data_IF_318658371392
#
_entry.id   IF_318658371392
#
_cell.length_a   1.000
_cell.length_b   1.000
_cell.length_c   1.000
_cell.angle_alpha   90.00
_cell.angle_beta   90.00
_cell.angle_gamma   90.00
#
_symmetry.space_group_name_H-M   'P 1'
#
loop_
_entity.id
_entity.type
_entity.pdbx_description
1 polymer ?
#
# COMPACT_ATOMS: atom_id res chain seq x y z
N UNK A 1 -5.30 11.87 -57.46
CA UNK A 1 -4.14 11.12 -56.57
C UNK A 1 -3.47 11.93 -55.29
N UNK A 2 -2.69 12.54 -55.41
CA UNK A 2 -1.98 13.14 -54.85
C UNK A 2 -2.48 14.26 -53.43
N UNK A 3 -3.47 14.60 -53.78
CA UNK A 3 -4.28 15.44 -52.96
C UNK A 3 -5.42 14.69 -51.84
N UNK A 4 -5.50 13.36 -52.20
CA UNK A 4 -6.10 12.38 -51.23
C UNK A 4 -5.35 12.08 -50.04
N UNK A 5 -4.06 11.50 -50.87
CA UNK A 5 -2.93 10.80 -49.52
C UNK A 5 -2.45 12.14 -48.43
N UNK A 6 -2.64 13.29 -49.16
CA UNK A 6 -2.13 14.38 -48.41
C UNK A 6 -3.26 14.85 -47.05
N UNK A 7 -4.68 14.88 -47.72
CA UNK A 7 -5.89 14.80 -46.58
C UNK A 7 -5.26 13.72 -45.37
N UNK A 8 -5.32 12.81 -46.10
CA UNK A 8 -5.76 11.49 -44.99
C UNK A 8 -3.89 11.31 -43.93
N UNK A 9 -3.15 11.73 -44.84
CA UNK A 9 -1.79 12.15 -43.42
C UNK A 9 -2.35 13.15 -42.49
N UNK A 10 -2.89 14.12 -43.39
CA UNK A 10 -3.32 15.31 -42.22
C UNK A 10 -4.36 14.69 -41.04
N UNK A 11 -5.22 13.98 -41.82
CA UNK A 11 -6.64 13.47 -40.96
C UNK A 11 -5.84 12.55 -39.52
N UNK A 12 -4.76 11.54 -40.09
CA UNK A 12 -3.96 10.62 -39.55
C UNK A 12 -2.98 11.49 -38.15
N UNK A 13 -2.33 12.46 -38.49
CA UNK A 13 -2.14 13.42 -37.68
C UNK A 13 -2.62 13.98 -36.80
N UNK A 14 -3.95 14.66 -36.85
CA UNK A 14 -5.17 15.34 -36.01
C UNK A 14 -5.87 13.96 -35.38
N UNK A 15 -5.64 12.85 -35.50
CA UNK A 15 -6.08 11.32 -34.77
C UNK A 15 -4.87 11.48 -33.65
N UNK A 16 -3.91 11.33 -34.12
CA UNK A 16 -2.82 11.10 -32.82
C UNK A 16 -2.93 12.32 -31.82
N UNK A 17 -3.86 13.53 -32.40
CA UNK A 17 -3.54 14.56 -30.93
C UNK A 17 -4.88 13.88 -30.35
N UNK A 18 -5.34 13.06 -30.12
CA UNK A 18 -6.73 12.93 -29.11
C UNK A 18 -6.02 12.55 -28.26
N UNK A 19 -6.18 13.27 -26.71
CA UNK A 19 -6.03 12.84 -25.66
C UNK A 19 -6.80 11.72 -24.90
N UNK A 20 -5.93 10.51 -24.69
CA UNK A 20 -6.13 9.29 -24.31
C UNK A 20 -6.28 9.82 -22.45
N UNK A 21 -7.65 9.85 -22.00
CA UNK A 21 -7.83 9.97 -20.52
C UNK A 21 -7.25 8.50 -19.92
N UNK A 22 -5.80 9.19 -19.30
CA UNK A 22 -5.08 8.37 -18.48
C UNK A 22 -5.83 7.89 -17.18
N UNK A 23 -6.34 6.72 -16.84
CA UNK A 23 -7.17 6.34 -15.71
C UNK A 23 -5.91 6.34 -14.54
N UNK A 24 -5.33 7.63 -14.06
CA UNK A 24 -4.19 6.69 -12.89
C UNK A 24 -5.36 7.51 -11.04
N UNK A 25 -5.22 6.25 -10.90
CA UNK A 25 -6.26 6.13 -9.06
C UNK A 25 -5.45 5.17 -8.83
N UNK A 26 -4.56 5.52 -7.28
CA UNK A 26 -3.54 4.74 -6.21
C UNK A 26 -3.87 4.32 -5.57
N UNK A 27 -3.13 3.78 -4.79
CA UNK A 27 -3.91 3.24 -3.58
C UNK A 27 -3.78 4.60 -2.67
N UNK A 28 -5.36 4.59 -2.61
CA UNK A 28 -4.91 5.97 -1.15
C UNK A 28 -4.53 5.80 0.31
N UNK A 29 -3.95 4.89 0.60
CA UNK A 29 -3.74 4.10 1.77
C UNK A 29 -3.48 3.03 2.47
N UNK A 30 -3.03 2.45 3.49
CA UNK A 30 -2.95 1.26 3.79
C UNK A 30 -2.12 1.31 5.16
N UNK A 31 -1.83 -0.41 6.04
CA UNK A 31 -1.39 -0.12 6.72
C UNK A 31 -0.36 -1.81 6.35
N UNK A 32 0.52 -2.12 7.53
CA UNK A 32 1.25 -3.14 7.98
C UNK A 32 1.40 -3.44 9.15
N UNK A 33 1.11 -4.81 9.59
CA UNK A 33 0.87 -5.16 11.01
C UNK A 33 1.29 -6.41 11.48
N UNK A 34 1.41 -6.78 12.38
CA UNK A 34 2.07 -8.07 12.86
C UNK A 34 1.70 -8.68 13.55
N UNK A 35 1.29 -9.64 14.22
CA UNK A 35 0.80 -10.50 15.30
C UNK A 35 1.65 -11.24 15.93
N UNK A 36 1.96 -11.60 16.96
CA UNK A 36 2.91 -12.89 17.39
C UNK A 36 1.99 -14.04 17.89
N UNK A 37 2.20 -14.90 16.78
CA UNK A 37 1.78 -16.14 17.77
C UNK A 37 2.72 -17.48 18.54
N UNK A 38 3.60 -16.74 18.29
CA UNK A 38 5.00 -17.44 19.86
C UNK A 38 5.99 -18.23 18.76
N UNK A 39 7.22 -18.39 19.59
CA UNK A 39 7.84 -19.20 18.97
C UNK A 39 9.01 -17.75 18.42
N UNK A 40 8.65 -18.08 16.29
CA UNK A 40 9.05 -17.49 15.04
C UNK A 40 8.64 -17.33 14.55
N UNK A 41 6.91 -17.34 14.93
CA UNK A 41 5.57 -17.28 14.01
C UNK A 41 4.89 -16.18 13.78
N UNK A 42 4.89 -15.27 13.07
CA UNK A 42 4.25 -13.91 13.29
C UNK A 42 2.86 -14.04 11.59
N UNK A 43 1.96 -13.73 12.12
CA UNK A 43 0.96 -13.44 11.27
C UNK A 43 1.27 -11.69 10.67
N UNK A 44 1.20 -11.77 9.83
CA UNK A 44 1.73 -10.74 8.82
C UNK A 44 0.22 -10.02 8.16
N UNK A 45 0.04 -8.59 8.20
CA UNK A 45 -0.98 -8.29 7.88
C UNK A 45 -1.06 -7.23 6.77
N UNK A 46 -1.05 -7.35 5.63
CA UNK A 46 -1.30 -5.62 4.96
C UNK A 46 -2.44 -5.29 4.43
N UNK A 47 -2.89 -4.35 4.64
CA UNK A 47 -3.70 -3.43 4.73
C UNK A 47 -4.18 -2.40 3.40
N UNK A 48 -4.59 -2.47 1.91
CA UNK A 48 -4.76 -1.27 1.06
C UNK A 48 -6.15 -0.83 1.31
N UNK A 49 -6.01 0.54 0.94
CA UNK A 49 -7.55 0.86 0.52
C UNK A 49 -6.98 1.82 -1.06
N UNK A 50 -8.13 1.67 -1.86
CA UNK A 50 -8.04 2.40 -2.53
C UNK A 50 -9.96 2.89 -3.05
N UNK A 51 -9.91 3.87 -4.40
CA UNK A 51 -10.78 4.64 -4.73
C UNK A 51 -11.83 3.39 -5.40
N UNK A 52 -12.99 3.68 -5.49
CA UNK A 52 -13.73 2.46 -6.46
C UNK A 52 -13.65 2.39 -7.60
N UNK A 53 -13.13 4.04 -8.32
CA UNK A 53 -13.16 4.12 -9.69
C UNK A 53 -10.97 4.08 -9.65
N UNK A 54 -10.43 3.26 -8.64
CA UNK A 54 -9.04 2.48 -8.21
C UNK A 54 -8.53 2.15 -9.56
N UNK A 55 -7.13 2.14 -9.68
CA UNK A 55 -6.30 0.97 -10.56
C UNK A 55 -6.38 0.04 -9.25
N UNK A 56 -6.43 -1.16 -10.21
CA UNK A 56 -6.44 -2.90 -10.00
C UNK A 56 -5.35 -2.53 -8.68
N UNK A 57 -5.58 -3.61 -6.75
CA UNK A 57 -5.10 -3.93 -6.19
C UNK A 57 -4.25 -4.71 -6.70
N UNK A 58 -2.59 -4.68 -6.50
CA UNK A 58 -1.71 -5.84 -6.59
C UNK A 58 -2.45 -7.26 -6.25
N UNK A 59 -2.19 -8.44 -7.21
CA UNK A 59 -2.45 -9.50 -7.21
C UNK A 59 -2.03 -9.96 -6.31
N UNK A 60 -0.22 -9.65 -5.38
CA UNK A 60 -0.05 -10.17 -4.33
C UNK A 60 1.07 -9.35 -3.90
N UNK A 61 1.22 -9.40 -2.86
CA UNK A 61 2.07 -8.31 -2.04
C UNK A 61 3.31 -8.46 -1.30
N UNK A 62 5.10 -8.16 -2.23
CA UNK A 62 6.25 -8.89 -1.78
C UNK A 62 6.73 -7.76 -0.22
N UNK A 63 6.59 -8.42 0.79
CA UNK A 63 7.01 -7.39 2.28
C UNK A 63 8.98 -7.63 2.01
N UNK A 64 9.20 -6.76 1.88
CA UNK A 64 10.95 -6.45 2.48
C UNK A 64 11.15 -6.61 3.87
N UNK A 65 12.23 -7.58 4.03
CA UNK A 65 12.40 -7.51 5.32
C UNK A 65 14.13 -7.34 5.62
N UNK A 66 14.41 -6.43 6.57
CA UNK A 66 15.73 -5.70 6.61
C UNK A 66 16.17 -5.69 8.05
N UNK A 67 17.54 -5.98 8.34
CA UNK A 67 18.11 -5.88 9.46
C UNK A 67 17.89 -4.76 9.81
N UNK A 68 18.07 -4.85 11.42
CA UNK A 68 17.92 -3.38 12.44
C UNK A 68 19.01 -2.39 11.97
N UNK A 69 19.86 -2.54 11.26
CA UNK A 69 20.96 -1.50 10.86
C UNK A 69 20.40 -1.55 9.03
N UNK A 70 19.41 -1.26 9.33
CA UNK A 70 19.08 -1.18 7.55
C UNK A 70 19.38 -2.37 6.51
N UNK A 71 20.26 -2.96 6.77
CA UNK A 71 21.13 -3.85 5.88
C UNK A 71 20.18 -5.25 5.33
N UNK A 72 20.00 -5.62 3.92
CA UNK A 72 19.16 -7.06 3.78
C UNK A 72 19.87 -8.27 4.36
N UNK A 73 19.36 -9.06 4.71
CA UNK A 73 19.89 -10.32 5.12
C UNK A 73 20.21 -11.20 3.98
N UNK A 74 21.08 -12.13 4.32
CA UNK A 74 21.72 -12.78 3.39
C UNK A 74 21.77 -13.96 4.22
N UNK A 75 21.09 -15.20 3.39
CA UNK A 75 19.71 -15.32 2.44
C UNK A 75 18.65 -14.21 3.02
N UNK A 76 17.87 -14.08 1.85
CA UNK A 76 16.71 -12.94 1.97
C UNK A 76 16.15 -13.28 3.06
N UNK A 77 15.18 -12.71 3.40
CA UNK A 77 14.05 -12.87 4.26
C UNK A 77 12.58 -12.64 3.81
N UNK A 78 12.77 -12.24 2.16
CA UNK A 78 11.81 -11.27 2.23
C UNK A 78 10.43 -12.76 1.78
N UNK A 79 9.17 -12.29 1.65
CA UNK A 79 8.02 -13.39 1.50
C UNK A 79 6.83 -12.48 1.07
N UNK A 80 6.09 -13.08 0.53
CA UNK A 80 4.86 -12.44 -0.42
C UNK A 80 3.99 -12.87 -0.16
N UNK A 81 3.18 -11.80 0.44
CA UNK A 81 1.65 -12.17 0.52
C UNK A 81 0.79 -12.39 -0.52
N UNK A 82 -0.35 -12.89 -0.32
CA UNK A 82 -1.28 -13.60 -1.22
C UNK A 82 -2.31 -12.60 -1.05
N UNK A 83 -2.97 -11.95 -2.26
CA UNK A 83 -4.22 -10.93 -2.10
C UNK A 83 -5.34 -11.64 -1.60
N UNK A 84 -6.21 -11.36 -0.61
CA UNK A 84 -7.45 -11.52 -0.12
C UNK A 84 -8.14 -10.95 -1.12
N UNK A 85 -9.84 -11.38 -0.83
CA UNK A 85 -11.22 -10.90 -1.25
C UNK A 85 -11.21 -9.03 -1.22
N UNK A 86 -11.71 -8.31 -2.30
CA UNK A 86 -11.79 -7.41 -2.34
C UNK A 86 -13.28 -6.91 -1.53
N UNK A 87 -13.16 -5.72 -0.98
CA UNK A 87 -14.36 -5.52 -0.16
C UNK A 87 -14.74 -4.17 0.24
N UNK A 88 -15.95 -3.79 0.06
CA UNK A 88 -16.32 -2.16 -0.17
C UNK A 88 -16.36 -1.59 1.49
N UNK A 89 -15.68 -0.81 1.96
CA UNK A 89 -15.94 0.21 2.71
C UNK A 89 -17.04 0.69 2.87
N UNK A 90 -17.87 0.60 3.72
CA UNK A 90 -19.37 1.65 4.30
C UNK A 90 -18.74 3.17 4.38
N UNK A 91 -19.45 3.91 3.70
CA UNK A 91 -19.50 4.72 3.99
C UNK A 91 -19.77 5.49 5.33
N UNK A 92 -19.91 5.09 6.16
CA UNK A 92 -20.13 5.80 8.03
C UNK A 92 -19.69 7.11 8.24
N UNK A 93 -20.53 7.92 8.15
CA UNK A 93 -20.82 9.22 8.77
C UNK A 93 -20.71 9.70 10.18
N UNK A 94 -20.08 9.63 11.20
CA UNK A 94 -19.98 9.96 12.61
C UNK A 94 -21.33 11.13 12.21
N UNK A 95 -21.98 10.95 13.49
CA UNK A 95 -23.49 11.63 13.81
C UNK A 95 -23.01 13.40 14.06
N UNK A 96 -21.73 13.65 13.94
CA UNK A 96 -21.25 15.04 14.11
C UNK A 96 -20.90 15.67 12.49
N UNK A 97 -20.64 14.27 11.65
CA UNK A 97 -20.02 14.82 10.96
C UNK A 97 -20.62 15.56 9.44
N UNK A 98 -20.72 16.66 8.84
CA UNK A 98 -21.23 17.15 7.81
C UNK A 98 -20.71 16.17 6.34
N UNK A 99 -21.80 16.12 5.58
CA UNK A 99 -21.61 14.76 4.73
C UNK A 99 -20.96 15.40 3.46
N UNK A 100 -19.96 15.17 2.71
CA UNK A 100 -19.91 15.66 1.12
C UNK A 100 -20.59 15.55 0.55
N UNK A 101 -20.41 16.48 -0.17
CA UNK A 101 -21.60 16.52 -1.36
C UNK A 101 -21.32 15.70 -2.31
N UNK A 102 -20.45 14.45 -2.37
CA UNK A 102 -20.01 13.53 -3.04
C UNK A 102 -19.48 12.56 -1.74
N UNK A 103 -20.47 11.50 -1.52
CA UNK A 103 -20.01 10.43 -0.97
C UNK A 103 -18.47 9.52 -1.73
N UNK A 104 -17.44 9.40 -0.85
CA UNK A 104 -16.18 8.91 -1.26
C UNK A 104 -16.71 7.27 -0.81
N UNK A 105 -16.51 6.74 -2.44
CA UNK A 105 -16.34 5.09 -2.66
C UNK A 105 -15.21 4.42 -2.14
N UNK A 106 -14.97 3.57 -1.14
CA UNK A 106 -13.49 3.43 -1.08
C UNK A 106 -13.95 1.78 -1.14
N UNK A 107 -12.66 0.89 -1.61
CA UNK A 107 -12.40 -0.42 -1.07
C UNK A 107 -11.18 -0.68 -0.34
N UNK A 108 -11.53 -2.08 0.36
CA UNK A 108 -9.83 -2.37 0.91
C UNK A 108 -9.70 -3.66 0.24
N UNK A 109 -8.46 -4.47 0.38
CA UNK A 109 -7.78 -5.64 0.14
C UNK A 109 -7.19 -6.29 0.99
N UNK A 110 -7.25 -7.17 1.76
CA UNK A 110 -6.23 -7.75 3.19
C UNK A 110 -5.40 -8.89 2.32
N UNK A 111 -4.31 -8.44 2.57
CA UNK A 111 -3.15 -9.56 2.22
C UNK A 111 -2.57 -10.09 3.50
N UNK A 112 -2.57 -11.51 3.86
CA UNK A 112 -1.94 -11.95 5.02
C UNK A 112 -1.28 -13.46 5.11
N UNK A 113 -0.28 -13.25 5.40
CA UNK A 113 0.01 -14.98 5.65
C UNK A 113 0.82 -15.07 7.02
N UNK A 114 1.12 -16.16 7.49
CA UNK A 114 1.64 -16.10 8.76
C UNK A 114 3.57 -16.89 8.04
N UNK A 115 4.04 -16.53 8.63
CA UNK A 115 5.36 -16.44 8.64
C UNK A 115 6.60 -17.13 9.72
N UNK A 116 7.73 -17.37 9.38
CA UNK A 116 8.65 -18.29 10.51
C UNK A 116 9.88 -16.55 10.02
N UNK A 117 9.57 -15.86 11.46
CA UNK A 117 10.99 -15.03 10.93
C UNK A 117 11.80 -15.15 12.29
N UNK A 118 12.94 -15.75 11.95
CA UNK A 118 13.76 -15.83 13.25
C UNK A 118 14.23 -15.00 13.89
N UNK A 119 14.39 -14.79 14.93
CA UNK A 119 14.60 -13.10 15.91
C UNK A 119 16.40 -12.84 15.21
N UNK A 120 16.42 -11.68 15.48
CA UNK A 120 17.41 -10.90 14.60
C UNK A 120 18.42 -9.99 15.65
N UNK A 121 19.45 -9.84 15.94
CA UNK A 121 20.21 -9.12 16.74
C UNK A 121 19.63 -7.64 16.09
N UNK A 122 18.90 -6.58 17.71
CA UNK A 122 18.40 -5.05 17.19
C UNK A 122 16.61 -5.49 17.53
N UNK A 123 16.45 -6.28 16.63
CA UNK A 123 15.21 -6.53 15.47
C UNK A 123 15.07 -6.39 14.21
N UNK A 124 13.74 -6.22 13.15
CA UNK A 124 13.72 -6.33 12.17
C UNK A 124 12.78 -5.45 11.36
N UNK A 125 13.16 -4.74 10.86
CA UNK A 125 12.28 -3.59 9.53
C UNK A 125 11.48 -4.66 8.72
N UNK A 126 9.92 -4.16 8.53
CA UNK A 126 9.38 -4.95 7.68
C UNK A 126 8.91 -4.01 6.82
N UNK A 127 8.69 -3.67 5.42
CA UNK A 127 8.01 -2.49 4.65
C UNK A 127 7.85 -2.88 3.43
N UNK A 128 6.79 -2.62 2.68
CA UNK A 128 5.77 -2.31 1.52
C UNK A 128 5.40 -1.58 0.86
N UNK A 129 6.46 -1.20 -0.21
CA UNK A 129 6.27 0.47 -1.00
C UNK A 129 5.81 -0.15 -2.69
N UNK A 130 4.82 1.05 -2.72
CA UNK A 130 4.44 1.47 -3.88
C UNK A 130 4.52 2.71 -4.52
N UNK A 131 4.36 2.20 -5.71
CA UNK A 131 4.79 3.79 -6.55
C UNK A 131 3.37 4.38 -6.74
N UNK A 132 3.73 5.86 -6.37
CA UNK A 132 2.53 6.93 -6.68
C UNK A 132 1.38 6.66 -5.92
N UNK A 133 1.59 8.16 -5.17
CA UNK A 133 0.41 8.81 -4.39
C UNK A 133 -1.11 9.12 -5.63
N UNK A 134 -2.19 9.11 -4.29
CA UNK A 134 -3.31 8.96 -5.31
C UNK A 134 -3.45 11.09 -5.79
N UNK A 135 -3.25 10.99 -7.04
CA UNK A 135 -3.08 12.14 -7.53
C UNK A 135 -4.39 13.58 -6.86
N UNK A 136 -5.05 13.16 -6.28
CA UNK A 136 -6.30 13.88 -5.46
C UNK A 136 -5.78 14.21 -4.37
N UNK A 137 -4.47 14.12 -3.96
CA UNK A 137 -3.67 14.58 -2.84
C UNK A 137 -3.55 16.17 -3.06
N UNK A 138 -3.92 17.09 -2.99
CA UNK A 138 -3.33 18.43 -2.97
C UNK A 138 -2.13 19.47 -2.33
N UNK A 139 -1.53 18.67 -1.27
CA UNK A 139 0.11 18.97 -0.76
C UNK A 139 0.61 18.34 -0.77
N UNK A 140 0.79 17.33 -2.35
CA UNK A 140 1.89 16.82 -2.76
C UNK A 140 2.10 17.47 -3.78
N UNK A 141 3.74 17.99 -4.58
CA UNK A 141 3.86 17.95 -6.03
C UNK A 141 4.09 16.97 -6.62
N UNK A 142 3.17 17.14 -7.45
CA UNK A 142 3.23 15.63 -8.26
C UNK A 142 2.72 14.37 -7.58
N UNK A 143 1.88 14.15 -7.04
CA UNK A 143 1.78 12.85 -6.05
C UNK A 143 2.11 11.53 -6.95
N UNK A 144 1.37 11.54 -7.87
CA UNK A 144 1.86 10.79 -9.11
C UNK A 144 3.12 10.06 -9.41
N UNK A 145 4.11 11.16 -9.20
CA UNK A 145 5.63 10.28 -8.51
C UNK A 145 6.34 10.33 -7.79
N UNK A 146 5.29 10.11 -6.60
CA UNK A 146 5.98 10.19 -5.04
C UNK A 146 5.32 8.63 -4.35
N UNK A 147 6.17 8.06 -3.62
CA UNK A 147 5.79 6.92 -3.79
C UNK A 147 5.04 6.71 -1.71
N UNK A 148 4.60 5.43 -1.50
CA UNK A 148 4.33 5.54 -0.61
C UNK A 148 4.47 3.96 -0.01
N UNK A 149 5.15 4.16 1.32
CA UNK A 149 5.87 3.02 2.39
C UNK A 149 5.23 2.14 3.51
N UNK A 150 4.84 0.84 3.76
CA UNK A 150 3.68 0.95 4.55
C UNK A 150 5.40 0.28 5.64
N UNK A 151 5.28 0.24 6.58
CA UNK A 151 6.35 -0.11 7.59
C UNK A 151 5.85 -0.65 9.09
N UNK A 152 6.44 -1.49 9.19
CA UNK A 152 6.37 -2.15 10.82
C UNK A 152 7.87 -2.73 11.02
N UNK A 153 7.82 -2.74 12.65
CA UNK A 153 9.29 -3.15 13.53
C UNK A 153 9.00 -4.35 14.38
N UNK A 154 9.43 -5.96 14.12
CA UNK A 154 9.59 -6.58 15.24
C UNK A 154 10.41 -6.32 16.19
N UNK A 155 10.71 -6.20 16.86
CA UNK A 155 11.58 -5.88 18.11
C UNK A 155 12.26 -7.25 18.22
N UNK A 156 13.36 -7.53 18.77
CA UNK A 156 14.48 -8.39 19.53
C UNK A 156 13.67 -9.18 20.08
N UNK A 157 13.80 -10.66 20.56
CA UNK A 157 14.09 -10.95 22.16
C UNK A 157 14.76 -10.11 22.97
N UNK A 158 14.50 -9.48 23.99
CA UNK A 158 15.22 -9.29 25.25
C UNK A 158 14.26 -7.83 25.72
N UNK A 159 13.33 -7.01 24.89
CA UNK A 159 12.39 -5.96 25.63
C UNK A 159 11.26 -7.48 26.38
N UNK A 160 11.22 -7.69 26.87
CA UNK A 160 9.90 -8.06 27.76
C UNK A 160 9.47 -6.95 28.20
N UNK A 161 8.30 -6.57 27.56
CA UNK A 161 7.05 -5.66 28.06
C UNK A 161 6.98 -5.48 29.47
N UNK A 162 8.13 -5.19 30.68
CA UNK A 162 7.81 -4.58 31.39
C UNK A 162 6.81 -3.71 32.07
N UNK A 163 5.76 -3.66 31.93
CA UNK A 163 4.64 -2.90 32.72
C UNK A 163 5.07 -3.21 34.13
N UNK A 164 6.55 -1.90 34.54
CA UNK A 164 7.00 -1.61 36.10
C UNK A 164 5.95 -0.92 36.10
N UNK A 165 4.88 -0.37 35.70
CA UNK A 165 3.67 0.35 36.84
C UNK A 165 3.18 -0.55 38.15
N UNK A 166 4.01 -0.63 39.18
CA UNK A 166 3.27 -0.79 40.16
C UNK A 166 2.59 0.47 40.70
N UNK A 167 1.32 0.30 40.45
CA UNK A 167 -0.02 1.26 40.60
C UNK A 167 0.49 1.02 42.24
N UNK A 168 0.63 2.62 43.10
CA UNK A 168 0.96 2.92 44.67
C UNK A 168 -0.77 2.50 44.82
N UNK A 169 -1.65 1.41 45.17
CA UNK A 169 -2.44 1.60 46.39
C UNK A 169 -2.23 1.17 47.62
#
# INVERSE_FOLDING_TARGET
>A
MKCFYRNLIVAAFFALLVPFKGFASHIVGGTITYTYNGGNNYTIMLKLYRDCSGIAFPGSATINVLQANGTAFAPSRNFTLPGGTITNIPAVLPPCATSPSVTPCVQERIYTATVNLAPSPGGMHLYYSLCCRNPSILNITTPASVGETFYCYIPCYLDTWKEDFALIN
#
